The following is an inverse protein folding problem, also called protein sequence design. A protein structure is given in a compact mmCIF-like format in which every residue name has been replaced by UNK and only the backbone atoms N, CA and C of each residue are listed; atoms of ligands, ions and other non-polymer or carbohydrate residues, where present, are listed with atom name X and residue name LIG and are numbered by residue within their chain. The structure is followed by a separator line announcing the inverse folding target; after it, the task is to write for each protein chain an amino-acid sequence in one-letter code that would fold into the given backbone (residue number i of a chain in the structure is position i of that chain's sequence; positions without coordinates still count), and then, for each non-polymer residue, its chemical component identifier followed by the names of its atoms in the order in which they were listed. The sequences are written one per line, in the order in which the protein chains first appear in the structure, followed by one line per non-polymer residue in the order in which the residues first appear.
data_IF_657114058825
#
_entry.id   IF_657114058825
#
_cell.length_a   1.000
_cell.length_b   1.000
_cell.length_c   1.000
_cell.angle_alpha   90.00
_cell.angle_beta   90.00
_cell.angle_gamma   90.00
#
_symmetry.space_group_name_H-M   'P 1'
#
loop_
_entity.id
_entity.type
_entity.pdbx_description
1 polymer ?
#
# COMPACT_ATOMS: atom_id res chain seq x y z
N UNK A 1 22.89 -5.94 -24.55
CA UNK A 1 21.65 -5.54 -23.72
C UNK A 1 21.46 -6.19 -22.57
N UNK A 2 21.61 -5.84 -21.30
CA UNK A 2 21.48 -6.49 -20.39
C UNK A 2 20.25 -7.67 -20.17
N UNK A 3 20.26 -8.87 -20.15
CA UNK A 3 19.21 -9.88 -19.72
C UNK A 3 18.82 -9.49 -18.18
N UNK A 4 17.46 -9.00 -18.28
CA UNK A 4 16.97 -8.65 -16.94
C UNK A 4 16.76 -9.32 -16.31
N UNK A 5 17.48 -10.04 -14.91
CA UNK A 5 17.76 -10.99 -14.19
C UNK A 5 16.38 -11.17 -13.23
N UNK A 6 15.57 -12.31 -13.92
CA UNK A 6 14.22 -12.27 -12.86
C UNK A 6 14.56 -12.02 -11.28
N UNK A 7 15.44 -12.78 -11.01
CA UNK A 7 15.71 -12.41 -9.50
C UNK A 7 16.05 -11.02 -9.10
N UNK A 8 16.55 -10.04 -9.87
CA UNK A 8 16.80 -8.87 -9.63
C UNK A 8 15.60 -8.07 -9.73
N UNK A 9 14.78 -7.99 -10.56
CA UNK A 9 13.10 -7.86 -10.65
C UNK A 9 12.31 -8.04 -9.62
N UNK A 10 13.16 -9.26 -8.39
CA UNK A 10 11.97 -9.74 -8.00
C UNK A 10 12.75 -9.55 -6.07
N UNK A 11 13.83 -8.68 -6.36
CA UNK A 11 14.40 -7.99 -5.62
C UNK A 11 14.01 -6.78 -5.14
N UNK A 12 13.90 -6.01 -6.55
CA UNK A 12 13.63 -4.91 -6.58
C UNK A 12 12.18 -5.06 -5.41
N UNK A 13 11.21 -5.64 -6.34
CA UNK A 13 10.08 -5.59 -5.58
C UNK A 13 9.93 -5.74 -4.53
N UNK A 14 10.63 -6.72 -4.09
CA UNK A 14 10.12 -7.22 -2.32
C UNK A 14 11.01 -5.99 -1.70
N UNK A 15 11.85 -5.72 -1.93
CA UNK A 15 12.30 -4.37 -1.53
C UNK A 15 11.16 -3.18 -0.92
N UNK A 16 10.89 -2.48 -2.34
CA UNK A 16 9.96 -1.76 -2.42
C UNK A 16 8.52 -2.32 -2.00
N UNK A 17 8.28 -3.59 -1.82
CA UNK A 17 6.79 -3.84 -1.28
C UNK A 17 7.05 -4.05 0.33
N UNK A 18 8.53 -3.68 1.06
CA UNK A 18 8.57 -3.71 2.30
C UNK A 18 8.38 -2.40 3.10
N UNK A 19 9.28 -1.76 1.99
CA UNK A 19 8.97 -0.20 1.92
C UNK A 19 7.70 0.32 2.17
N UNK A 20 6.62 0.36 1.69
CA UNK A 20 5.54 0.48 1.32
C UNK A 20 4.41 0.11 2.35
N UNK A 21 4.80 -1.20 2.93
CA UNK A 21 4.13 -2.04 3.70
C UNK A 21 4.21 -1.19 5.15
N UNK A 22 5.62 -1.01 5.44
CA UNK A 22 6.14 -0.15 6.14
C UNK A 22 5.68 1.24 6.78
N UNK A 23 5.37 1.90 5.54
CA UNK A 23 4.77 3.09 5.38
C UNK A 23 3.21 3.00 5.75
N UNK A 24 2.65 2.28 5.08
CA UNK A 24 1.67 1.92 5.65
C UNK A 24 0.96 1.49 7.17
N UNK A 25 1.86 0.52 7.27
CA UNK A 25 1.54 0.59 9.06
C UNK A 25 2.05 1.72 9.96
N UNK A 26 2.92 2.67 9.43
CA UNK A 26 2.95 4.04 10.30
C UNK A 26 1.95 4.98 10.01
N UNK A 27 0.94 5.14 9.03
CA UNK A 27 0.02 5.47 8.98
C UNK A 27 -1.16 5.11 9.44
N UNK A 28 -1.78 3.84 9.63
CA UNK A 28 -2.00 3.19 10.37
C UNK A 28 -2.37 3.54 12.01
N UNK A 29 -0.87 3.60 12.42
CA UNK A 29 -1.00 3.94 13.85
C UNK A 29 -1.11 5.25 14.06
N UNK A 30 -0.63 6.33 12.84
CA UNK A 30 -1.11 8.08 12.92
C UNK A 30 -2.86 8.07 13.22
N UNK A 31 -3.45 7.40 12.11
CA UNK A 31 -4.61 7.37 12.24
C UNK A 31 -5.34 6.70 13.51
N UNK A 32 -4.69 5.85 13.86
CA UNK A 32 -5.43 5.06 15.42
C UNK A 32 -5.15 6.73 16.42
N UNK A 33 -3.72 6.68 16.63
CA UNK A 33 -3.72 8.08 17.46
C UNK A 33 -4.43 9.53 17.27
N UNK A 34 -4.94 9.61 16.35
CA UNK A 34 -6.07 10.82 15.64
C UNK A 34 -6.99 10.56 15.80
N UNK A 35 -7.80 9.69 15.75
CA UNK A 35 -9.07 8.56 16.20
C UNK A 35 -8.94 8.91 17.64
N UNK A 36 -8.00 7.89 18.18
CA UNK A 36 -8.17 8.56 20.19
C UNK A 36 -8.19 9.96 20.59
N UNK A 37 -7.35 10.59 19.88
CA UNK A 37 -7.48 12.10 20.20
C UNK A 37 -8.91 13.02 19.64
N UNK A 38 -9.77 11.91 19.21
CA UNK A 38 -11.24 12.88 18.75
C UNK A 38 -10.82 13.78 17.63
N UNK A 39 -9.65 13.34 16.70
CA UNK A 39 -9.00 14.33 15.61
C UNK A 39 -9.20 13.30 14.16
N UNK A 40 -10.11 13.48 13.16
CA UNK A 40 -9.49 12.79 11.68
C UNK A 40 -9.29 14.30 10.86
N UNK A 41 -7.86 13.62 10.18
CA UNK A 41 -7.52 13.81 9.05
C UNK A 41 -7.38 12.95 7.97
N UNK A 42 -8.36 13.70 6.74
CA UNK A 42 -8.67 13.08 5.70
C UNK A 42 -6.95 12.63 4.90
N UNK A 43 -5.97 13.33 4.87
CA UNK A 43 -5.05 13.18 4.39
C UNK A 43 -4.27 11.52 4.94
N UNK A 44 -4.60 11.22 6.18
CA UNK A 44 -4.01 9.98 6.61
C UNK A 44 -4.59 9.06 5.73
N UNK A 45 -5.73 9.00 5.77
CA UNK A 45 -6.60 8.33 4.98
C UNK A 45 -5.77 8.12 3.46
N UNK A 46 -5.65 9.39 2.75
CA UNK A 46 -5.43 9.12 1.36
C UNK A 46 -4.07 9.08 1.05
N UNK A 47 -3.36 9.38 2.11
CA UNK A 47 -2.09 8.53 1.95
C UNK A 47 -2.24 7.06 2.00
N UNK A 48 -2.76 6.26 2.95
CA UNK A 48 -2.86 5.08 2.67
C UNK A 48 -3.13 4.45 1.73
N UNK A 49 -4.19 5.19 1.00
CA UNK A 49 -4.54 4.31 -0.28
C UNK A 49 -3.74 4.37 -1.10
N UNK A 50 -3.32 5.43 -1.06
CA UNK A 50 -1.80 5.91 -2.37
C UNK A 50 -0.81 4.64 -1.95
N UNK A 51 -0.47 4.58 -0.95
CA UNK A 51 0.11 3.26 -0.56
C UNK A 51 -0.02 1.84 -1.15
N UNK A 52 -1.38 1.35 -0.66
CA UNK A 52 -2.00 0.43 -1.37
C UNK A 52 -1.86 0.31 -2.55
N UNK A 53 -2.57 1.55 -3.59
CA UNK A 53 -2.65 1.48 -4.68
C UNK A 53 -0.90 1.35 -5.82
N UNK A 54 0.15 1.71 -5.21
CA UNK A 54 1.42 1.67 -5.67
C UNK A 54 1.60 0.14 -5.29
N UNK A 55 1.29 -0.29 -4.00
CA UNK A 55 1.27 -1.76 -4.08
C UNK A 55 0.80 -2.60 -4.73
N UNK A 56 -0.78 -2.44 -4.87
CA UNK A 56 -0.73 -3.22 -5.89
C UNK A 56 -0.57 -3.25 -7.49
N UNK A 57 -0.33 -1.98 -8.01
CA UNK A 57 0.30 -1.67 -9.66
C UNK A 57 1.61 -2.74 -9.13
N UNK A 58 2.86 -2.66 -8.28
CA UNK A 58 3.31 -3.11 -8.39
C UNK A 58 3.62 -4.75 -8.31
N UNK A 59 2.31 -5.40 -7.60
CA UNK A 59 2.64 -6.27 -7.13
C UNK A 59 2.36 -7.06 -8.67
N UNK A 60 1.00 -6.35 -9.66
CA UNK A 60 0.20 -6.69 -10.95
C UNK A 60 1.70 -6.94 -11.74
N UNK A 61 2.33 -5.77 -11.79
CA UNK A 61 3.63 -5.79 -12.79
C UNK A 61 4.31 -7.13 -12.56
N UNK A 62 4.60 -7.49 -11.07
CA UNK A 62 5.40 -8.36 -10.52
C UNK A 62 4.88 -9.92 -10.62
N UNK A 63 3.50 -10.13 -11.51
CA UNK A 63 2.53 -11.15 -11.42
C UNK A 63 2.56 -12.02 -10.31
N UNK A 64 2.44 -11.33 -8.94
CA UNK A 64 1.64 -11.71 -7.75
C UNK A 64 0.36 -11.45 -7.50
N UNK A 65 -0.52 -11.92 -8.40
CA UNK A 65 -1.59 -11.86 -8.45
C UNK A 65 -2.64 -11.71 -7.00
N UNK A 66 -2.34 -12.96 -6.17
CA UNK A 66 -3.01 -12.88 -5.07
C UNK A 66 -2.35 -11.39 -3.91
N UNK A 67 -1.30 -10.58 -3.94
CA UNK A 67 -0.85 -9.74 -3.27
C UNK A 67 -1.70 -8.31 -4.17
N UNK A 68 -1.99 -8.34 -5.91
CA UNK A 68 -2.18 -7.67 -6.30
C UNK A 68 -4.17 -7.37 -5.69
N UNK A 69 -4.28 -8.58 -5.56
CA UNK A 69 -6.11 -8.81 -5.09
C UNK A 69 -6.16 -8.49 -3.58
N UNK A 70 -5.74 -8.54 -2.77
CA UNK A 70 -5.73 -8.32 -1.56
C UNK A 70 -5.41 -6.82 -1.47
N UNK A 71 -4.41 -6.53 -1.65
CA UNK A 71 -4.53 -4.52 -2.15
C UNK A 71 -5.87 -4.04 -2.43
N UNK A 72 -6.03 -4.78 -3.90
CA UNK A 72 -7.65 -4.02 -4.13
C UNK A 72 -8.84 -4.16 -3.20
N UNK A 73 -8.31 -5.06 -2.34
CA UNK A 73 -9.83 -5.23 -1.37
C UNK A 73 -9.30 -4.15 -0.44
N UNK A 74 -8.01 -3.88 -0.21
CA UNK A 74 -8.12 -2.85 1.04
C UNK A 74 -8.04 -1.46 0.44
N UNK A 75 -7.72 -1.03 -1.03
CA UNK A 75 -8.24 -0.45 -1.38
C UNK A 75 -9.75 0.54 -1.23
N UNK A 76 -10.21 -0.71 -1.42
CA UNK A 76 -11.97 -1.13 -1.71
C UNK A 76 -12.35 -0.16 -0.26
N UNK A 77 -11.94 -0.84 0.78
CA UNK A 77 -12.36 -0.33 2.21
C UNK A 77 -11.60 1.15 2.80
N UNK A 78 -10.65 1.48 2.26
CA UNK A 78 -10.15 2.88 2.32
C UNK A 78 -11.09 3.52 1.47
N UNK A 79 -11.63 3.03 0.45
CA UNK A 79 -12.65 4.43 -0.12
C UNK A 79 -13.59 4.64 0.20
N UNK A 80 -14.22 3.37 1.04
CA UNK A 80 -15.56 3.77 1.98
C UNK A 80 -15.34 4.47 3.23
N UNK A 81 -13.78 4.44 3.62
CA UNK A 81 -13.52 5.36 4.63
C UNK A 81 -13.65 7.05 4.33
N UNK A 82 -13.35 7.14 2.56
CA UNK A 82 -12.37 8.55 2.17
C UNK A 82 -13.97 9.21 2.31
N UNK A 83 -15.28 8.65 2.00
CA UNK A 83 -16.00 8.88 1.22
C UNK A 83 -17.18 8.89 1.82
N UNK A 84 -17.25 8.43 3.36
CA UNK A 84 -18.00 8.64 4.44
C UNK A 84 -19.71 9.18 3.80
#
# INVERSE_FOLDING_TARGET
MSQIDFSDLLRDYLDEAHELIAQMNERIMELEAQMREGHSDPETINELFRLAHTLKGISGMAGRQTIADLTHQLESVLDQLRLG
#
